data_IF_661860388455
#
_entry.id   IF_661860388455
#
_cell.length_a   1.000
_cell.length_b   1.000
_cell.length_c   1.000
_cell.angle_alpha   90.00
_cell.angle_beta   90.00
_cell.angle_gamma   90.00
#
_symmetry.space_group_name_H-M   'P 1'
#
loop_
_entity.id
_entity.type
_entity.pdbx_description
1 polymer ?
#
# COMPACT_ATOMS: atom_id res chain seq x y z
N UNK A 1 8.25 -7.76 -12.68
CA UNK A 1 7.03 -7.63 -11.72
C UNK A 1 6.06 -6.41 -11.81
N UNK A 2 4.79 -6.04 -12.56
CA UNK A 2 4.50 -5.23 -12.43
C UNK A 2 3.67 -4.68 -10.73
N UNK A 3 3.75 -3.23 -10.57
CA UNK A 3 3.40 -2.95 -9.25
C UNK A 3 2.42 -2.17 -9.43
N UNK A 4 1.04 -2.31 -8.27
CA UNK A 4 0.52 -0.56 -8.10
C UNK A 4 0.55 -0.91 -7.03
N UNK A 5 0.74 0.80 -6.43
CA UNK A 5 0.77 1.45 -5.50
C UNK A 5 -0.49 2.26 -5.16
N UNK A 6 -0.84 1.82 -3.85
CA UNK A 6 -2.06 2.80 -3.95
C UNK A 6 -1.85 3.89 -2.62
N UNK A 7 -2.48 5.31 -2.65
CA UNK A 7 -1.79 6.21 -1.61
C UNK A 7 -3.08 6.97 -1.50
N UNK A 8 -2.87 7.48 -0.18
CA UNK A 8 -3.72 8.87 0.15
C UNK A 8 -3.49 10.32 -0.59
N UNK A 9 -4.22 11.44 -0.22
CA UNK A 9 -3.76 12.61 -1.05
C UNK A 9 -2.03 12.88 -0.53
N UNK A 10 -1.84 12.85 0.72
CA UNK A 10 -0.83 13.03 1.47
C UNK A 10 0.71 12.48 0.60
N UNK A 11 0.31 10.78 0.15
CA UNK A 11 2.00 10.46 -0.17
C UNK A 11 1.53 10.90 -1.35
N UNK A 12 0.65 10.81 -2.52
CA UNK A 12 0.15 11.03 -4.25
C UNK A 12 1.02 12.28 -3.83
N UNK A 13 1.19 13.60 -3.32
CA UNK A 13 1.14 14.59 -3.96
C UNK A 13 0.20 15.36 -3.69
N UNK A 14 -0.94 15.35 -3.78
CA UNK A 14 -2.44 15.73 -4.20
C UNK A 14 -3.09 16.52 -3.68
N UNK A 15 -2.86 16.85 -1.86
CA UNK A 15 -3.08 17.08 -1.02
C UNK A 15 -2.74 17.21 0.21
N UNK A 16 -3.35 17.61 1.54
CA UNK A 16 -2.46 17.65 2.51
C UNK A 16 -3.82 17.15 3.70
N UNK A 17 -3.24 17.69 4.97
CA UNK A 17 -4.07 17.07 6.04
C UNK A 17 -5.18 17.79 5.96
N UNK A 18 -5.66 18.98 5.33
CA UNK A 18 -6.99 19.87 5.49
C UNK A 18 -7.51 20.01 4.19
N UNK A 19 -6.84 19.15 2.85
CA UNK A 19 -7.30 19.21 1.89
C UNK A 19 -7.61 17.22 1.36
N UNK A 20 -8.38 16.95 2.17
CA UNK A 20 -8.25 15.48 2.03
C UNK A 20 -9.52 14.91 1.03
N UNK A 21 -10.44 15.91 0.59
CA UNK A 21 -11.48 15.57 -0.62
C UNK A 21 -11.46 15.47 -2.01
N UNK A 22 -9.90 14.25 -1.84
CA UNK A 22 -9.03 14.08 -3.38
C UNK A 22 -10.27 13.30 -3.92
N UNK A 23 -10.70 13.54 -4.89
CA UNK A 23 -11.12 12.19 -5.80
C UNK A 23 -10.43 10.95 -6.18
N UNK A 24 -11.25 9.98 -6.47
CA UNK A 24 -9.94 8.84 -6.49
C UNK A 24 -9.62 9.14 -8.36
N UNK A 25 -8.12 9.07 -8.28
CA UNK A 25 -7.42 9.00 -9.64
C UNK A 25 -5.91 8.56 -9.60
N UNK A 26 -5.32 8.43 -10.72
CA UNK A 26 -4.11 7.49 -11.08
C UNK A 26 -3.01 8.12 -11.91
N UNK A 27 -1.77 8.11 -11.78
CA UNK A 27 -0.94 8.08 -12.75
C UNK A 27 -0.17 7.15 -13.42
N UNK A 28 0.57 7.05 -14.43
CA UNK A 28 1.21 6.00 -14.47
C UNK A 28 2.64 6.36 -14.32
N UNK A 29 2.90 7.29 -14.10
CA UNK A 29 4.64 7.72 -13.34
C UNK A 29 4.73 6.97 -11.81
N UNK A 30 5.66 6.90 -11.15
CA UNK A 30 5.97 6.41 -9.86
C UNK A 30 5.61 7.88 -9.16
N UNK A 31 5.12 7.72 -8.07
CA UNK A 31 4.94 9.19 -7.29
C UNK A 31 4.93 8.85 -5.68
N UNK A 32 5.32 9.95 -4.60
CA UNK A 32 5.66 9.65 -3.75
C UNK A 32 6.67 9.00 -3.07
N UNK A 33 6.30 7.59 -2.12
CA UNK A 33 7.31 6.84 -1.61
C UNK A 33 7.64 5.58 -2.90
N UNK A 34 7.20 5.58 -4.05
CA UNK A 34 7.35 5.14 -5.29
C UNK A 34 8.56 4.87 -5.96
N UNK A 35 8.95 6.70 -5.65
CA UNK A 35 10.31 7.05 -6.67
C UNK A 35 11.47 6.39 -5.28
N UNK A 36 11.18 6.47 -4.09
CA UNK A 36 12.11 6.20 -3.22
C UNK A 36 12.45 5.09 -3.52
N UNK A 37 11.48 3.81 -3.62
CA UNK A 37 11.76 2.50 -4.43
C UNK A 37 12.12 1.70 -5.05
N UNK A 38 12.60 2.95 -6.04
CA UNK A 38 12.78 2.55 -7.50
C UNK A 38 14.42 1.51 -7.58
N UNK A 39 15.43 2.04 -6.43
CA UNK A 39 16.32 1.55 -6.31
C UNK A 39 16.07 -0.07 -6.10
N UNK A 40 15.93 -0.25 -5.03
CA UNK A 40 15.37 -1.41 -4.52
C UNK A 40 14.36 -2.43 -5.63
N UNK A 41 13.87 -1.87 -6.19
CA UNK A 41 12.89 -2.56 -7.17
C UNK A 41 13.58 -2.95 -8.41
N UNK A 42 14.78 -1.96 -8.86
CA UNK A 42 15.75 -2.62 -9.91
C UNK A 42 16.27 -3.64 -9.49
N UNK A 43 16.24 -4.02 -8.43
CA UNK A 43 17.24 -5.32 -7.69
C UNK A 43 16.29 -6.44 -7.92
N UNK A 44 15.02 -6.60 -7.98
CA UNK A 44 13.99 -7.16 -8.03
C UNK A 44 13.08 -7.58 -9.72
N UNK A 45 13.70 -6.78 -10.57
CA UNK A 45 12.86 -6.37 -11.68
C UNK A 45 11.52 -6.06 -11.21
N UNK A 46 11.69 -5.08 -10.55
CA UNK A 46 9.41 -4.26 -10.08
C UNK A 46 9.72 -3.14 -10.81
N UNK A 47 8.18 -3.33 -11.45
CA UNK A 47 7.93 -2.13 -12.02
C UNK A 47 6.93 -1.19 -11.54
N UNK A 48 6.68 0.01 -10.89
CA UNK A 48 5.52 0.51 -11.01
C UNK A 48 5.04 1.26 -12.46
N UNK A 49 3.80 0.67 -12.11
CA UNK A 49 2.48 0.73 -13.45
C UNK A 49 1.70 1.58 -13.26
N UNK A 50 1.52 2.04 -12.32
CA UNK A 50 0.47 2.80 -11.80
C UNK A 50 0.58 2.95 -10.25
N UNK A 51 0.47 4.69 -10.09
CA UNK A 51 0.10 4.77 -8.53
C UNK A 51 -1.46 5.34 -8.41
N UNK A 52 -2.35 4.78 -7.63
CA UNK A 52 -4.12 5.35 -7.67
C UNK A 52 -3.52 5.76 -6.47
N UNK A 53 -4.51 6.97 -6.15
CA UNK A 53 -4.32 7.71 -5.01
C UNK A 53 -5.94 8.51 -4.79
N UNK A 54 -6.69 8.22 -3.58
CA UNK A 54 -7.93 8.80 -3.00
C UNK A 54 -7.69 9.55 -1.73
N UNK A 55 -8.34 10.89 -1.46
CA UNK A 55 -8.04 11.43 -0.23
C UNK A 55 -8.86 10.77 0.70
N UNK A 56 -8.38 10.81 1.69
CA UNK A 56 -8.49 10.39 3.34
C UNK A 56 -10.15 10.19 3.98
N UNK A 57 -10.38 11.89 3.25
CA UNK A 57 -12.38 11.98 3.59
C UNK A 57 -12.82 11.59 2.36
N UNK A 58 -12.39 11.72 1.07
CA UNK A 58 -13.13 11.10 -0.02
C UNK A 58 -13.17 9.45 0.35
N UNK A 59 -12.50 8.49 0.83
CA UNK A 59 -12.40 7.28 0.67
C UNK A 59 -13.67 6.98 2.45
N UNK A 60 -13.17 8.21 3.51
CA UNK A 60 -14.18 8.00 4.54
C UNK A 60 -16.00 8.47 4.52
N UNK A 61 -16.14 8.76 3.17
CA UNK A 61 -17.06 9.49 3.16
C UNK A 61 -18.36 8.34 2.16
N UNK A 62 -17.23 7.21 1.28
CA UNK A 62 -17.54 6.03 1.15
C UNK A 62 -16.84 4.90 0.98
N UNK A 63 -16.36 4.26 1.62
CA UNK A 63 -15.60 3.40 2.02
C UNK A 63 -15.56 2.28 1.06
N UNK A 64 -17.05 1.51 0.54
CA UNK A 64 -17.50 0.55 -0.13
C UNK A 64 -17.22 0.93 -1.29
N UNK A 65 -17.91 1.99 -2.12
CA UNK A 65 -17.43 2.57 -3.08
C UNK A 65 -16.54 2.64 -3.63
N UNK A 66 -15.13 3.36 -2.74
CA UNK A 66 -14.32 3.84 -3.49
C UNK A 66 -12.95 2.26 -3.53
N UNK A 67 -13.91 1.57 -2.37
CA UNK A 67 -12.97 0.42 -2.56
C UNK A 67 -13.17 -0.58 -3.43
N UNK A 68 -14.69 -0.85 -4.38
CA UNK A 68 -14.74 -1.39 -4.99
C UNK A 68 -14.46 -0.73 -6.44
N UNK A 69 -14.17 0.47 -6.19
CA UNK A 69 -13.62 1.42 -7.54
C UNK A 69 -12.17 0.83 -7.84
N UNK A 70 -11.21 1.08 -6.49
CA UNK A 70 -10.02 0.66 -6.18
C UNK A 70 -9.55 -0.95 -7.16
N UNK A 71 -10.36 -1.88 -6.17
CA UNK A 71 -10.27 -3.20 -7.11
C UNK A 71 -10.48 -3.39 -8.79
N UNK A 72 -11.68 -2.69 -8.66
CA UNK A 72 -12.18 -2.86 -10.25
C UNK A 72 -10.58 -1.83 -11.42
N UNK A 73 -10.31 -0.94 -10.95
CA UNK A 73 -9.03 -0.50 -11.59
C UNK A 73 -7.71 -1.92 -11.18
N UNK A 74 -7.76 -2.16 -10.34
CA UNK A 74 -6.31 -3.28 -9.93
C UNK A 74 -6.51 -4.39 -10.85
N UNK A 75 -8.06 -4.75 -10.99
CA UNK A 75 -8.14 -5.98 -12.21
C UNK A 75 -8.21 -5.62 -13.51
N UNK A 76 -8.16 -3.98 -13.89
CA UNK A 76 -8.00 -3.63 -15.48
C UNK A 76 -6.78 -3.57 -15.74
N UNK A 77 -5.62 -3.35 -14.66
CA UNK A 77 -4.45 -3.42 -14.65
C UNK A 77 -3.64 -4.55 -14.66
N UNK A 78 -4.21 -5.27 -14.34
CA UNK A 78 -3.83 -6.47 -13.93
C UNK A 78 -2.24 -6.99 -13.23
N UNK A 79 -2.07 -5.58 -12.20
CA UNK A 79 -1.14 -6.02 -11.88
C UNK A 79 -0.60 -7.86 -10.91
N UNK A 80 0.92 -7.89 -10.69
CA UNK A 80 1.38 -8.86 -9.95
C UNK A 80 1.12 -8.96 -8.47
N UNK A 81 1.40 -7.31 -7.72
CA UNK A 81 1.15 -6.62 -6.34
C UNK A 81 0.80 -5.84 -6.34
N UNK A 82 -0.35 -5.81 -5.48
CA UNK A 82 -0.82 -4.25 -5.03
C UNK A 82 -0.16 -3.83 -3.51
N UNK A 83 0.47 -2.90 -3.32
CA UNK A 83 1.26 -2.17 -1.89
C UNK A 83 0.74 -1.10 -1.76
N UNK A 84 -0.33 -1.03 -0.79
CA UNK A 84 -1.06 0.23 -0.27
C UNK A 84 -0.24 0.52 1.53
N UNK A 85 0.38 1.79 1.27
CA UNK A 85 1.39 2.46 1.95
C UNK A 85 2.25 3.16 0.90
N UNK A 86 3.04 2.96 2.01
CA UNK A 86 3.56 2.97 3.43
C UNK A 86 3.04 4.40 3.95
N UNK A 87 1.77 3.97 5.32
CA UNK A 87 0.97 4.92 6.05
C UNK A 87 1.54 6.06 7.03
N UNK A 88 2.59 5.24 6.97
CA UNK A 88 3.49 5.84 8.76
C UNK A 88 2.27 6.12 9.55
N UNK A 89 2.30 6.58 10.54
CA UNK A 89 1.53 6.90 11.75
C UNK A 89 -0.26 7.43 11.46
N UNK A 90 -0.42 7.80 10.15
CA UNK A 90 -1.52 8.06 9.82
C UNK A 90 -2.96 7.11 9.44
N UNK A 91 -3.75 7.03 11.16
CA UNK A 91 -4.54 6.43 10.94
C UNK A 91 -5.42 6.10 10.01
N UNK A 92 -6.25 7.07 9.35
CA UNK A 92 -7.27 6.49 8.40
C UNK A 92 -6.46 6.21 7.05
N UNK A 93 -5.13 6.71 7.06
CA UNK A 93 -5.00 5.95 5.68
C UNK A 93 -4.31 4.49 5.89
N UNK A 94 -4.06 4.74 7.11
CA UNK A 94 -3.66 2.73 7.49
C UNK A 94 -5.00 1.76 7.03
N UNK A 95 -6.02 2.38 8.09
CA UNK A 95 -7.21 1.81 7.98
C UNK A 95 -8.11 1.60 6.18
N UNK A 96 -7.59 2.73 5.74
CA UNK A 96 -7.87 3.07 3.63
C UNK A 96 -6.65 1.36 3.40
N UNK A 97 -5.78 1.81 3.48
CA UNK A 97 -4.58 0.48 3.29
C UNK A 97 -4.64 -0.54 3.40
N UNK A 98 -5.40 -1.33 4.81
CA UNK A 98 -5.53 -2.59 5.10
C UNK A 98 -7.00 -3.58 4.63
N UNK A 99 -7.83 -2.37 4.41
CA UNK A 99 -9.27 -2.53 4.24
C UNK A 99 -9.08 -3.04 2.27
N UNK A 100 -8.12 -1.94 1.98
CA UNK A 100 -8.05 -2.11 0.36
C UNK A 100 -7.38 -3.63 0.29
N UNK A 101 -6.24 -3.45 0.77
CA UNK A 101 -5.28 -4.68 0.82
C UNK A 101 -6.23 -6.00 0.84
N UNK A 102 -6.99 -6.16 2.03
CA UNK A 102 -8.10 -6.99 2.36
C UNK A 102 -8.97 -7.17 1.17
N UNK A 103 -9.83 -6.23 0.71
CA UNK A 103 -10.38 -6.26 -0.58
C UNK A 103 -9.64 -6.33 -1.96
N UNK A 104 -8.30 -6.30 -1.84
CA UNK A 104 -8.17 -6.54 -3.46
C UNK A 104 -7.61 -8.38 -3.32
N UNK A 105 -7.04 -8.65 -2.65
CA UNK A 105 -6.68 -10.18 -2.46
C UNK A 105 -8.05 -10.98 -2.30
N UNK A 106 -9.57 -10.83 -1.98
CA UNK A 106 -10.36 -11.12 -1.71
C UNK A 106 -11.19 -11.17 -3.45
N UNK A 107 -11.29 -10.07 -3.24
CA UNK A 107 -11.62 -9.70 -5.31
C UNK A 107 -11.25 -9.82 -6.32
N UNK A 108 -9.84 -9.68 -6.10
CA UNK A 108 -9.19 -9.46 -7.42
C UNK A 108 -8.04 -11.08 -7.50
N UNK A 109 -7.33 -11.23 -8.52
CA UNK A 109 -5.99 -12.43 -8.74
C UNK A 109 -4.99 -11.44 -8.32
N UNK A 110 -4.66 -10.39 -8.26
CA UNK A 110 -3.76 -9.70 -7.83
C UNK A 110 -3.18 -9.91 -6.17
N UNK A 111 -1.69 -10.14 -5.67
CA UNK A 111 -1.81 -10.42 -4.23
C UNK A 111 -1.42 -8.67 -3.82
N UNK A 112 -2.48 -8.62 -3.05
CA UNK A 112 -1.80 -7.42 -2.04
C UNK A 112 -1.25 -7.54 -0.48
N UNK A 113 -0.65 -6.38 0.21
CA UNK A 113 -0.28 -5.96 1.38
C UNK A 113 -0.44 -4.40 1.75
N UNK A 114 -0.31 -3.98 2.89
CA UNK A 114 -0.51 -3.01 3.31
C UNK A 114 0.74 -2.84 3.94
N UNK A 115 1.47 -1.46 4.24
CA UNK A 115 2.35 -0.96 5.07
C UNK A 115 2.51 0.51 5.97
N UNK A 116 2.58 0.25 7.23
CA UNK A 116 2.28 1.17 7.97
C UNK A 116 3.27 0.93 9.21
N UNK A 117 3.03 1.72 10.38
CA UNK A 117 3.58 1.83 11.20
C UNK A 117 2.70 1.64 13.03
N UNK A 118 3.64 1.13 13.79
CA UNK A 118 3.37 0.46 14.92
C UNK A 118 2.12 1.49 15.85
N UNK A 119 2.27 2.54 15.51
CA UNK A 119 1.10 3.69 16.30
C UNK A 119 -0.48 3.19 15.48
N UNK A 120 -0.85 2.26 14.92
CA UNK A 120 -1.65 2.34 14.19
C UNK A 120 -2.65 1.30 14.59
N UNK A 121 -2.04 0.76 16.14
CA UNK A 121 -2.83 -0.36 16.64
C UNK A 121 -3.79 -0.59 16.34
N UNK A 122 -4.88 0.11 16.18
CA UNK A 122 -6.32 -0.43 16.43
C UNK A 122 -6.59 -1.03 14.39
N UNK A 123 -5.94 -0.42 13.32
CA UNK A 123 -5.94 -1.19 12.44
C UNK A 123 -4.87 -2.53 12.38
N UNK A 124 -4.11 -2.60 12.92
CA UNK A 124 -3.08 -3.60 12.98
C UNK A 124 -3.50 -4.64 13.59
N UNK A 125 -4.71 -4.97 14.81
CA UNK A 125 -4.88 -5.73 15.47
C UNK A 125 -6.70 -6.33 14.81
N UNK A 126 -7.09 -5.20 13.96
CA UNK A 126 -8.39 -5.43 12.90
C UNK A 126 -8.08 -6.78 12.14
N UNK A 127 -6.85 -6.48 11.51
CA UNK A 127 -6.38 -6.64 9.68
C UNK A 127 -4.73 -7.55 9.47
N UNK A 128 -4.08 -7.80 11.25
CA UNK A 128 -2.76 -8.37 10.70
C UNK A 128 -3.02 -9.81 10.45
N UNK A 129 -3.69 -10.66 11.01
CA UNK A 129 -4.33 -11.71 10.74
C UNK A 129 -5.01 -12.23 8.93
N UNK A 130 -5.00 -11.18 8.74
CA UNK A 130 -6.24 -11.14 7.05
C UNK A 130 -5.32 -10.48 6.16
N UNK A 131 -4.35 -9.75 6.25
CA UNK A 131 -3.36 -9.19 5.16
C UNK A 131 -2.05 -8.84 6.17
N UNK A 132 -0.71 -8.98 5.17
CA UNK A 132 0.48 -8.84 5.54
C UNK A 132 0.70 -7.22 5.91
N UNK A 133 0.73 -7.05 6.88
CA UNK A 133 1.09 -5.68 7.55
C UNK A 133 2.62 -5.02 7.54
N UNK A 134 3.33 -4.79 6.58
CA UNK A 134 5.24 -4.51 6.74
C UNK A 134 4.88 -2.98 7.51
N UNK A 135 5.97 -3.63 8.52
CA UNK A 135 6.26 -2.57 9.72
C UNK A 135 7.10 -1.24 8.83
N UNK A 136 7.08 -0.38 8.99
CA UNK A 136 7.28 1.29 8.74
C UNK A 136 7.76 2.18 9.65
N UNK A 137 8.45 2.93 10.31
CA UNK A 137 8.49 3.74 10.52
C UNK A 137 7.30 4.86 10.80
N UNK A 138 7.16 5.66 11.95
CA UNK A 138 6.58 7.16 11.75
C UNK A 138 6.69 8.09 10.90
N UNK A 139 6.21 8.70 10.36
CA UNK A 139 6.68 10.15 9.44
C UNK A 139 8.13 11.04 10.45
N UNK A 140 8.99 10.89 9.62
CA UNK A 140 9.71 11.72 10.10
C UNK A 140 10.79 10.56 10.94
N UNK A 141 10.69 9.12 11.16
CA UNK A 141 11.46 8.21 12.03
C UNK A 141 12.44 8.00 11.51
N UNK A 142 13.69 6.95 12.01
CA UNK A 142 14.42 6.43 11.03
C UNK A 142 14.15 5.12 10.73
N UNK A 143 14.88 4.53 9.77
CA UNK A 143 14.61 3.06 9.58
C UNK A 143 13.72 3.27 7.77
N UNK A 144 13.36 4.42 7.56
CA UNK A 144 12.64 3.87 6.00
C UNK A 144 12.98 3.48 5.17
N UNK A 145 14.34 3.49 4.65
CA UNK A 145 14.91 3.03 3.35
C UNK A 145 14.63 1.38 4.05
N UNK A 146 15.01 1.17 5.13
CA UNK A 146 15.28 -0.61 5.29
C UNK A 146 13.64 -1.14 5.57
N UNK A 147 12.81 -0.31 5.86
CA UNK A 147 10.84 -0.61 5.46
C UNK A 147 10.84 -0.18 4.05
N UNK A 148 11.50 0.31 3.18
CA UNK A 148 10.85 0.52 1.89
C UNK A 148 11.65 -1.07 0.80
N UNK A 149 12.84 -1.22 1.25
CA UNK A 149 13.72 -2.30 0.97
C UNK A 149 13.02 -3.47 1.38
N UNK A 150 12.14 -3.87 2.60
CA UNK A 150 11.30 -4.82 3.31
C UNK A 150 9.65 -4.66 2.54
N UNK A 151 9.63 -3.67 2.04
CA UNK A 151 8.19 -4.06 1.62
C UNK A 151 8.06 -4.08 -0.01
N UNK A 152 9.59 -4.17 -0.89
CA UNK A 152 10.06 -4.62 -2.24
C UNK A 152 10.34 -6.40 -1.90
N UNK A 153 10.93 -6.70 -0.76
CA UNK A 153 10.92 -7.99 -0.61
C UNK A 153 9.59 -8.84 -0.26
N UNK A 154 8.74 -8.18 -0.06
CA UNK A 154 7.40 -8.73 0.36
C UNK A 154 6.71 -8.80 -1.04
N UNK A 155 7.01 -7.85 -1.95
CA UNK A 155 6.47 -7.49 -3.53
C UNK A 155 6.93 -8.97 -3.80
N UNK A 156 7.84 -8.92 -3.78
CA UNK A 156 8.80 -10.15 -4.88
C UNK A 156 8.31 -11.04 -4.52
N UNK A 157 8.36 -11.39 -3.13
CA UNK A 157 7.87 -13.13 -2.74
C UNK A 157 6.18 -13.54 -2.86
N UNK A 158 5.47 -12.39 -3.09
CA UNK A 158 4.07 -12.54 -2.98
C UNK A 158 3.82 -12.54 -4.71
N UNK A 159 4.70 -12.17 -5.75
CA UNK A 159 4.13 -12.12 -7.35
C UNK A 159 5.28 -13.60 -7.51
N UNK A 160 5.97 -13.55 -7.26
CA UNK A 160 6.82 -15.18 -6.83
C UNK A 160 5.61 -16.41 -6.74
N UNK A 161 4.95 -16.40 -6.15
CA UNK A 161 3.95 -17.53 -4.57
C UNK A 161 4.67 -18.20 -4.16
N UNK A 162 6.13 -17.25 -3.32
CA UNK A 162 6.89 -18.01 -2.27
C UNK A 162 6.04 -18.20 -1.19
N UNK A 163 6.70 -19.09 0.06
CA UNK A 163 5.88 -19.00 1.25
C UNK A 163 6.84 -18.04 1.94
N UNK A 164 5.49 -16.92 2.30
CA UNK A 164 6.02 -15.53 2.86
C UNK A 164 5.91 -15.77 4.87
N UNK A 165 6.03 -16.88 5.37
CA UNK A 165 5.47 -17.03 6.99
C UNK A 165 7.00 -16.49 7.61
N UNK A 166 8.32 -16.85 7.15
CA UNK A 166 9.72 -16.74 7.96
C UNK A 166 9.31 -14.68 7.24
N UNK A 167 9.26 -14.60 6.18
CA UNK A 167 9.28 -13.30 6.02
C UNK A 167 8.59 -12.05 6.79
N UNK A 168 7.10 -12.71 7.02
CA UNK A 168 5.77 -11.81 7.90
C UNK A 168 6.72 -11.99 9.51
N UNK A 169 7.37 -13.01 9.95
CA UNK A 169 7.82 -13.00 11.15
C UNK A 169 8.81 -11.78 11.43
N UNK A 170 9.77 -11.53 10.13
CA UNK A 170 11.06 -10.73 10.11
C UNK A 170 10.74 -9.68 10.02
N UNK A 171 9.20 -9.05 8.95
CA UNK A 171 9.23 -7.90 8.92
C UNK A 171 7.30 -7.47 8.83
N UNK A 172 6.44 -7.93 9.59
CA UNK A 172 5.75 -7.79 9.32
C UNK A 172 5.28 -7.50 11.29
N UNK A 173 3.77 -7.49 11.51
CA UNK A 173 3.32 -7.23 12.74
C UNK A 173 2.36 -8.19 12.73
#
# INVERSE_FOLDING_TARGET
MKIIMIFDQIQAGLGSKDDAMVPLTGKKEPVGPAVMMEPFLKEVDGHVVACLCCGSGTYLADPGEVSRKLCAMVNKLNPDVVICGPAFNYADYAAMSARVACDVNSTTKSRAFAAMSEENTDTIQAYKDRVAIVRTPKKGGSGLNDALHNMCRMAKALADGQDTAQLKQEICF
#
